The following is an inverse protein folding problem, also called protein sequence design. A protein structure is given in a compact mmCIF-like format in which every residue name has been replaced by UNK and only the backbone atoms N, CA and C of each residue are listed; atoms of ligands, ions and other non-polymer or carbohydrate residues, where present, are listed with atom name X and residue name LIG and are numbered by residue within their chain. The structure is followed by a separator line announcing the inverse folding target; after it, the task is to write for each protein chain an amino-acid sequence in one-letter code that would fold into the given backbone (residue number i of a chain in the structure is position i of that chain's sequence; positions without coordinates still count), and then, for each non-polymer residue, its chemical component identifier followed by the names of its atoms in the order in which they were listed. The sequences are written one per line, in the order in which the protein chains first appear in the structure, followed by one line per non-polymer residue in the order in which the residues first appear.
data_IF_925918509426
#
_entry.id   IF_925918509426
#
_cell.length_a   1.000
_cell.length_b   1.000
_cell.length_c   1.000
_cell.angle_alpha   90.00
_cell.angle_beta   90.00
_cell.angle_gamma   90.00
#
_symmetry.space_group_name_H-M   'P 1'
#
loop_
_entity.id
_entity.type
_entity.pdbx_description
1 polymer ?
#
# COMPACT_ATOMS: atom_id res chain seq x y z
N UNK A 1 -0.38 -7.69 0.84
CA UNK A 1 -0.52 -8.10 2.14
C UNK A 1 0.41 -8.66 3.23
N UNK A 2 0.35 -7.37 4.18
CA UNK A 2 1.25 -7.95 5.26
C UNK A 2 0.91 -9.20 5.97
N UNK A 3 2.26 -10.08 6.62
CA UNK A 3 1.55 -11.41 6.96
C UNK A 3 0.60 -11.50 7.84
N UNK A 4 0.31 -10.62 8.59
CA UNK A 4 -1.07 -10.25 9.70
C UNK A 4 -2.14 -9.66 8.90
N UNK A 5 -2.50 -9.51 7.71
CA UNK A 5 -3.63 -9.36 6.76
C UNK A 5 -4.13 -8.90 6.53
N UNK A 6 -4.00 -7.55 7.99
CA UNK A 6 -4.82 -6.38 8.29
C UNK A 6 -4.96 -5.15 7.03
N UNK A 7 -3.39 -5.16 7.01
CA UNK A 7 -3.39 -3.86 4.95
C UNK A 7 -2.81 -4.65 4.02
N UNK A 8 -3.72 -4.05 2.99
CA UNK A 8 -3.19 -3.95 1.42
C UNK A 8 -2.98 -2.51 1.35
N UNK A 9 -1.71 -3.06 0.47
CA UNK A 9 -1.23 -1.56 0.09
C UNK A 9 -1.07 -1.84 -1.36
N UNK A 10 -1.56 -0.63 -2.08
CA UNK A 10 -1.91 -0.48 -3.14
C UNK A 10 -1.17 0.58 -4.16
N UNK A 11 -0.09 0.36 -4.89
CA UNK A 11 0.64 1.03 -5.89
C UNK A 11 -0.37 1.90 -6.53
N UNK A 12 -0.50 3.16 -6.66
CA UNK A 12 -1.16 4.09 -7.66
C UNK A 12 0.63 4.88 -8.35
N UNK A 13 0.15 3.87 -9.76
CA UNK A 13 1.08 3.95 -10.83
C UNK A 13 1.09 5.60 -11.26
N UNK A 14 1.66 5.78 -11.83
CA UNK A 14 1.69 7.34 -11.90
C UNK A 14 1.74 8.62 -11.42
N UNK A 15 0.90 8.39 -10.09
CA UNK A 15 0.85 9.26 -9.06
C UNK A 15 2.16 9.40 -8.17
N UNK A 16 2.62 8.14 -7.78
CA UNK A 16 3.70 8.40 -7.45
C UNK A 16 3.41 8.19 -5.73
N UNK A 17 2.11 7.31 -5.44
CA UNK A 17 2.15 7.64 -4.02
C UNK A 17 1.27 6.01 -3.89
N UNK A 18 1.83 5.27 -2.76
CA UNK A 18 0.79 4.06 -2.19
C UNK A 18 -0.56 4.39 -0.73
N UNK A 19 -1.64 3.60 -1.61
CA UNK A 19 -2.78 4.05 -0.47
C UNK A 19 -2.74 2.86 -0.03
N UNK A 20 -2.66 2.56 1.64
CA UNK A 20 -2.84 1.82 2.78
C UNK A 20 -4.28 1.78 2.72
N UNK A 21 -4.91 0.38 3.07
CA UNK A 21 -6.55 -0.42 2.73
C UNK A 21 -6.37 -1.06 4.13
N UNK A 22 -7.34 -0.67 5.13
CA UNK A 22 -7.14 -1.67 5.94
C UNK A 22 -8.66 -2.69 5.41
N UNK A 23 -7.89 -4.04 5.41
CA UNK A 23 -8.71 -4.96 5.18
C UNK A 23 -9.94 -5.44 5.77
N UNK A 24 -10.24 -5.24 6.94
CA UNK A 24 -11.46 -4.88 7.69
C UNK A 24 -12.47 -3.76 7.39
N UNK A 25 -12.04 -2.77 6.51
CA UNK A 25 -13.21 -2.12 6.47
C UNK A 25 -13.52 -1.52 4.60
N UNK A 26 -12.11 -2.25 4.76
CA UNK A 26 -11.98 -1.44 2.56
C UNK A 26 -11.44 -0.36 2.81
N UNK A 27 -11.34 0.40 3.71
CA UNK A 27 -11.28 1.97 3.65
C UNK A 27 -9.65 2.28 3.64
N UNK A 28 -9.26 3.40 2.39
CA UNK A 28 -7.60 3.77 2.76
C UNK A 28 -7.38 4.43 4.23
N UNK A 29 -7.02 4.06 5.29
CA UNK A 29 -6.10 4.67 6.46
C UNK A 29 -5.06 5.55 6.32
N UNK A 30 -4.46 5.39 4.87
CA UNK A 30 -3.04 6.07 4.63
C UNK A 30 -2.95 6.36 3.53
N UNK A 31 -2.40 7.63 2.86
CA UNK A 31 -1.49 7.69 1.84
C UNK A 31 0.31 7.75 1.54
N UNK A 32 0.56 7.38 1.32
CA UNK A 32 2.33 7.53 1.67
C UNK A 32 2.77 8.02 0.30
N UNK A 33 3.56 8.78 -0.02
CA UNK A 33 4.34 9.42 -1.00
C UNK A 33 5.79 8.53 -1.01
N UNK A 34 5.73 8.10 -2.26
CA UNK A 34 6.99 7.59 -2.49
C UNK A 34 7.91 7.65 -3.63
N UNK A 35 7.70 8.85 -4.37
CA UNK A 35 8.20 9.35 -5.26
C UNK A 35 7.53 8.63 -6.72
N UNK A 36 8.39 8.81 -7.97
CA UNK A 36 7.27 8.41 -9.27
C UNK A 36 7.70 7.20 -9.18
N UNK A 37 7.05 6.55 -9.79
CA UNK A 37 6.71 5.23 -10.38
C UNK A 37 7.07 4.46 -9.44
N UNK A 38 6.52 3.99 -8.37
CA UNK A 38 6.18 2.58 -7.50
C UNK A 38 5.89 1.31 -8.58
N UNK A 39 7.21 0.99 -9.17
CA UNK A 39 6.90 -0.34 -10.19
C UNK A 39 7.04 -1.49 -9.29
N UNK A 40 7.50 -1.41 -7.90
CA UNK A 40 7.39 -2.69 -7.69
C UNK A 40 7.51 -2.32 -5.66
N UNK A 41 5.84 -2.91 -5.27
CA UNK A 41 6.22 -3.19 -3.98
C UNK A 41 6.94 -4.64 -3.44
N UNK A 42 7.76 -4.59 -2.41
CA UNK A 42 8.23 -5.75 -1.31
C UNK A 42 8.27 -5.38 -0.54
N UNK A 43 6.96 -6.97 0.12
CA UNK A 43 6.50 -6.76 1.45
C UNK A 43 7.07 -7.73 2.88
N UNK A 44 8.22 -6.99 3.16
CA UNK A 44 8.68 -7.97 4.01
C UNK A 44 7.96 -8.38 5.54
N UNK A 45 7.58 -9.80 5.20
CA UNK A 45 6.94 -10.03 6.95
C UNK A 45 7.83 -9.92 7.80
N UNK A 46 7.56 -9.62 9.12
CA UNK A 46 8.53 -9.64 10.27
C UNK A 46 7.40 -10.78 10.84
#
# INVERSE_FOLDING_TARGET
MTPDGKYAYVPNNGDGTVSVITTATGVVSATITVGTNPLRMAICPA
#
